data_IF_062099851281
#
_entry.id   IF_062099851281
#
_cell.length_a   1.000
_cell.length_b   1.000
_cell.length_c   1.000
_cell.angle_alpha   90.00
_cell.angle_beta   90.00
_cell.angle_gamma   90.00
#
_symmetry.space_group_name_H-M   'P 1'
#
loop_
_entity.id
_entity.type
_entity.pdbx_description
1 polymer ?
#
# COMPACT_ATOMS: atom_id res chain seq x y z
N UNK A 1 -7.74 -13.15 -4.12
CA UNK A 1 -8.26 -11.64 -4.51
C UNK A 1 -9.08 -11.44 -2.92
N UNK A 2 -8.35 -10.00 -2.43
CA UNK A 2 -9.06 -9.06 -1.24
C UNK A 2 -10.38 -8.51 -1.65
N UNK A 3 -11.47 -8.84 -1.46
CA UNK A 3 -12.33 -7.32 -1.89
C UNK A 3 -13.69 -7.06 -1.01
N UNK A 4 -14.19 -5.81 -1.03
CA UNK A 4 -15.46 -5.51 -0.66
C UNK A 4 -15.15 -5.35 0.65
N UNK A 5 -14.39 -5.67 1.73
CA UNK A 5 -13.90 -5.52 2.73
C UNK A 5 -13.94 -3.85 3.34
N UNK A 6 -14.43 -3.80 5.09
CA UNK A 6 -14.31 -2.93 5.50
C UNK A 6 -13.08 -3.28 6.66
N UNK A 7 -11.81 -2.34 6.62
CA UNK A 7 -10.63 -2.66 7.81
C UNK A 7 -10.76 -1.10 8.21
N UNK A 8 -10.89 -1.58 9.76
CA UNK A 8 -10.47 0.09 10.61
C UNK A 8 -10.07 -0.51 11.59
N UNK A 9 -9.06 0.23 11.95
CA UNK A 9 -8.64 1.11 13.04
C UNK A 9 -7.13 -0.52 13.57
N UNK A 10 -7.01 -0.94 12.70
CA UNK A 10 -5.49 -2.36 12.52
C UNK A 10 -4.68 -1.20 13.32
N UNK A 11 -4.45 -1.15 14.54
CA UNK A 11 -3.43 -0.26 15.24
C UNK A 11 -2.71 -1.49 15.61
N UNK A 12 -2.09 -2.53 15.72
CA UNK A 12 -1.24 -3.64 16.33
C UNK A 12 -1.24 -3.97 17.94
N UNK A 13 0.10 -4.10 18.10
CA UNK A 13 -0.10 -4.03 20.08
C UNK A 13 -0.53 -5.28 20.43
N UNK A 14 -0.83 -5.19 21.66
CA UNK A 14 -1.15 -6.65 22.20
C UNK A 14 0.07 -7.22 22.98
N UNK A 15 -0.19 -8.86 22.31
CA UNK A 15 1.06 -9.64 22.74
C UNK A 15 2.41 -8.97 22.49
N UNK A 16 2.32 -8.42 21.00
CA UNK A 16 3.83 -7.63 20.72
C UNK A 16 3.70 -6.23 20.05
N UNK A 17 3.65 -5.51 21.86
CA UNK A 17 3.80 -3.96 21.83
C UNK A 17 4.54 -3.06 21.10
N UNK A 18 5.24 -3.58 20.19
CA UNK A 18 6.41 -2.98 18.80
C UNK A 18 5.85 -3.19 18.10
N UNK A 19 5.00 -3.86 17.32
CA UNK A 19 4.13 -4.06 16.17
C UNK A 19 3.11 -3.02 15.92
N UNK A 20 3.18 -2.13 14.90
CA UNK A 20 2.31 -1.13 14.46
C UNK A 20 1.29 -1.81 13.01
N UNK A 21 0.13 -1.77 12.75
CA UNK A 21 -0.84 -2.81 12.45
C UNK A 21 -1.02 -1.83 11.15
N UNK A 22 -1.12 -2.90 10.20
CA UNK A 22 -1.04 -2.69 8.34
C UNK A 22 -3.49 -3.01 8.75
N UNK A 23 -3.23 -2.61 7.75
CA UNK A 23 -5.06 -2.73 7.12
C UNK A 23 -4.70 -4.01 6.46
N UNK A 24 -4.47 -4.35 5.07
CA UNK A 24 -4.00 -5.03 4.31
C UNK A 24 -2.77 -5.23 3.86
N UNK A 25 -2.69 -6.60 4.42
CA UNK A 25 -0.91 -7.19 3.82
C UNK A 25 -1.69 -8.03 2.96
N UNK A 26 -0.70 -8.23 1.52
CA UNK A 26 -0.78 -8.86 0.51
C UNK A 26 0.79 -9.58 0.35
N UNK A 27 0.79 -10.79 0.11
CA UNK A 27 2.50 -11.52 -0.64
C UNK A 27 1.64 -12.24 -1.71
N UNK A 28 2.37 -12.29 -2.46
CA UNK A 28 2.27 -13.13 -3.75
C UNK A 28 1.36 -12.95 -4.91
N UNK A 29 0.70 -13.47 -5.42
CA UNK A 29 -0.34 -13.62 -7.03
C UNK A 29 -1.72 -12.89 -5.99
N UNK A 30 -1.96 -11.80 -5.66
CA UNK A 30 -3.31 -10.92 -5.23
C UNK A 30 -3.87 -9.71 -6.09
N UNK A 31 -5.21 -9.76 -6.15
CA UNK A 31 -6.24 -8.91 -6.58
C UNK A 31 -6.76 -7.77 -5.49
N UNK A 32 -5.99 -6.58 -4.91
CA UNK A 32 -6.54 -6.05 -3.57
C UNK A 32 -8.12 -5.09 -4.07
N UNK A 33 -9.05 -4.85 -4.67
CA UNK A 33 -9.86 -4.26 -5.30
C UNK A 33 -11.80 -3.86 -4.25
N UNK A 34 -11.50 -3.02 -4.56
CA UNK A 34 -13.34 -2.11 -3.76
C UNK A 34 -13.16 -2.14 -2.24
N UNK A 35 -12.28 -2.11 -1.25
CA UNK A 35 -11.84 -2.23 0.02
C UNK A 35 -11.72 -0.68 0.35
N UNK A 36 -12.68 -0.23 1.80
CA UNK A 36 -12.69 0.55 2.59
C UNK A 36 -11.02 0.51 4.21
N UNK A 37 -9.97 1.15 3.97
CA UNK A 37 -9.36 0.87 4.83
C UNK A 37 -9.13 2.34 5.39
N UNK A 38 -9.09 1.90 6.80
CA UNK A 38 -8.82 3.17 7.66
C UNK A 38 -8.54 3.33 9.12
N UNK A 39 -8.00 4.19 9.44
CA UNK A 39 -7.45 4.39 10.59
C UNK A 39 -6.23 3.46 11.14
N UNK A 40 -5.58 3.21 10.27
CA UNK A 40 -4.86 1.65 10.80
C UNK A 40 -3.33 2.74 11.13
N UNK A 41 -2.62 1.98 12.31
CA UNK A 41 -1.60 2.95 12.87
C UNK A 41 -0.21 2.70 11.97
N UNK A 42 0.04 1.71 10.97
CA UNK A 42 0.92 2.28 10.28
C UNK A 42 0.90 2.46 9.02
N UNK A 43 0.55 1.23 8.15
CA UNK A 43 -0.16 1.27 6.19
C UNK A 43 -1.23 0.88 6.23
N UNK A 44 -1.83 1.59 5.22
CA UNK A 44 -3.42 0.93 4.88
C UNK A 44 -3.68 -0.29 4.05
N UNK A 45 -2.27 -0.23 2.98
CA UNK A 45 -2.45 -1.49 2.08
C UNK A 45 -0.69 -1.70 2.21
N UNK A 46 -0.47 -2.87 2.39
CA UNK A 46 1.08 -3.39 1.76
C UNK A 46 0.92 -4.09 0.40
N UNK A 47 1.82 -4.09 -0.52
CA UNK A 47 1.87 -4.72 -1.42
C UNK A 47 3.08 -5.66 -1.44
N UNK A 48 3.27 -6.58 -1.01
CA UNK A 48 4.45 -7.66 -0.68
C UNK A 48 5.45 -6.74 0.29
N UNK A 49 6.84 -7.45 0.57
CA UNK A 49 7.39 -7.30 1.65
C UNK A 49 9.28 -7.20 0.97
N UNK A 50 8.71 -8.07 0.20
CA UNK A 50 10.30 -8.61 -0.60
C UNK A 50 10.50 -9.57 -1.94
N UNK A 51 11.52 -9.91 -2.03
CA UNK A 51 11.78 -10.54 -3.65
C UNK A 51 10.83 -11.61 -3.99
N UNK A 52 9.16 -12.13 -3.03
CA UNK A 52 8.25 -12.90 -3.63
C UNK A 52 7.26 -11.96 -3.84
N UNK A 53 7.05 -10.96 -3.83
CA UNK A 53 6.30 -9.87 -4.12
C UNK A 53 5.52 -9.91 -5.71
N UNK A 54 4.97 -11.06 -5.97
CA UNK A 54 4.74 -11.25 -7.42
C UNK A 54 3.08 -10.78 -7.54
N UNK A 55 3.26 -10.72 -9.08
CA UNK A 55 1.68 -9.99 -9.34
C UNK A 55 0.62 -9.36 -8.14
N UNK A 56 1.43 -8.06 -7.60
CA UNK A 56 0.23 -7.58 -7.17
C UNK A 56 -0.31 -6.53 -7.73
N UNK A 57 -1.71 -6.47 -7.54
CA UNK A 57 -2.53 -5.31 -7.64
C UNK A 57 -3.43 -4.67 -6.54
N UNK A 58 -3.73 -3.26 -6.96
CA UNK A 58 -4.52 -2.63 -6.06
C UNK A 58 -5.30 -1.54 -6.51
N UNK A 59 -6.59 -1.74 -6.71
CA UNK A 59 -7.70 -0.68 -7.74
C UNK A 59 -8.64 -0.61 -7.01
N UNK A 60 -9.23 0.17 -7.06
CA UNK A 60 -10.66 1.08 -6.55
C UNK A 60 -10.68 1.16 -5.18
N UNK A 61 -9.83 1.01 -4.42
CA UNK A 61 -9.85 0.92 -3.02
C UNK A 61 -9.87 2.35 -2.46
N UNK A 62 -10.42 2.51 -1.10
CA UNK A 62 -10.91 3.70 -0.31
C UNK A 62 -9.46 3.82 0.82
N UNK A 63 -8.49 4.27 0.90
CA UNK A 63 -7.46 4.47 1.52
C UNK A 63 -7.40 5.60 2.70
N UNK A 64 -7.90 5.65 4.17
CA UNK A 64 -7.85 6.77 4.23
C UNK A 64 -7.42 7.14 5.74
N UNK A 65 -6.87 7.85 6.61
CA UNK A 65 -6.37 8.50 8.03
C UNK A 65 -5.65 7.63 8.47
N UNK A 66 -4.26 7.34 7.70
CA UNK A 66 -3.33 5.99 8.05
C UNK A 66 -2.09 6.72 7.37
N UNK A 67 -0.59 6.41 8.41
CA UNK A 67 0.24 7.22 8.46
C UNK A 67 0.60 7.09 6.84
N UNK A 68 1.06 5.62 6.29
CA UNK A 68 0.80 5.58 5.05
C UNK A 68 0.23 5.01 3.87
N UNK A 69 -0.61 4.92 2.95
CA UNK A 69 -1.79 4.73 2.08
C UNK A 69 -1.41 3.55 1.44
N UNK A 70 -0.76 3.34 0.62
CA UNK A 70 -0.49 1.65 -0.03
C UNK A 70 1.27 1.87 -0.42
N UNK A 71 1.72 0.95 0.01
CA UNK A 71 3.34 0.14 0.05
C UNK A 71 3.44 -0.54 -0.57
N UNK A 72 4.43 -0.51 -1.29
CA UNK A 72 4.80 -1.94 -2.14
C UNK A 72 6.57 -2.03 -2.57
N UNK A 73 6.91 -3.67 -2.23
CA UNK A 73 7.86 -3.94 -2.21
C UNK A 73 8.53 -3.72 -3.74
N UNK A 74 10.39 -2.78 -3.49
CA UNK A 74 10.81 -2.52 -4.22
C UNK A 74 12.47 -3.10 -3.86
N UNK A 75 12.40 -4.58 -3.28
CA UNK A 75 13.44 -5.11 -2.38
C UNK A 75 13.82 -6.16 -4.20
N UNK A 76 15.24 -6.14 -3.98
CA UNK A 76 15.70 -6.67 -5.08
C UNK A 76 14.96 -7.86 -5.90
N UNK A 77 14.59 -8.32 -7.54
CA UNK A 77 13.34 -9.40 -7.52
C UNK A 77 11.86 -9.17 -7.13
N UNK A 78 11.78 -7.92 -6.38
CA UNK A 78 10.19 -7.93 -6.27
C UNK A 78 9.69 -7.22 -8.29
N UNK A 79 8.36 -8.23 -7.91
CA UNK A 79 7.47 -7.91 -9.39
C UNK A 79 7.22 -6.43 -9.69
N UNK A 80 6.71 -5.42 -10.81
CA UNK A 80 5.96 -4.33 -10.66
C UNK A 80 4.78 -4.76 -10.41
N UNK A 81 4.30 -3.63 -9.56
CA UNK A 81 2.54 -3.39 -9.47
C UNK A 81 1.98 -2.46 -10.03
N UNK A 82 0.59 -2.78 -9.88
CA UNK A 82 -0.60 -1.99 -10.61
C UNK A 82 -1.41 -1.30 -9.43
N UNK A 83 -1.18 0.14 -9.21
CA UNK A 83 -1.59 0.82 -8.30
C UNK A 83 -2.31 2.03 -8.92
N UNK A 84 -3.67 1.60 -9.14
CA UNK A 84 -4.83 2.33 -9.59
C UNK A 84 -6.34 2.83 -9.55
N UNK A 85 -6.75 4.11 -9.59
CA UNK A 85 -8.19 4.16 -9.39
C UNK A 85 -8.56 4.23 -7.73
N UNK A 86 -7.37 4.49 -6.66
CA UNK A 86 -7.67 4.83 -5.38
C UNK A 86 -7.84 5.87 -5.12
N UNK A 87 -8.60 5.99 -3.94
CA UNK A 87 -9.28 7.40 -3.34
C UNK A 87 -8.21 7.12 -1.84
N UNK A 88 -7.12 7.63 -1.93
CA UNK A 88 -6.42 8.04 -0.62
C UNK A 88 -6.40 9.45 0.18
N UNK A 89 -6.77 9.06 1.06
CA UNK A 89 -6.94 10.83 1.63
C UNK A 89 -6.45 11.16 3.37
N UNK A 90 -6.05 12.13 3.29
CA UNK A 90 -4.87 12.15 5.31
C UNK A 90 -4.25 11.92 5.68
N UNK A 91 -3.45 10.98 4.52
CA UNK A 91 -1.82 10.65 4.85
C UNK A 91 -1.11 11.15 4.40
N UNK A 92 0.28 10.93 5.69
CA UNK A 92 1.43 11.60 5.25
C UNK A 92 2.07 11.64 4.07
N UNK A 93 1.98 10.04 3.59
CA UNK A 93 2.59 9.75 2.64
C UNK A 93 1.65 8.83 1.59
N UNK A 94 1.16 8.70 1.03
CA UNK A 94 0.22 8.44 -0.32
C UNK A 94 0.58 6.84 -0.72
N UNK A 95 1.72 6.68 -1.94
CA UNK A 95 2.15 5.71 -2.01
C UNK A 95 3.58 5.68 -2.31
N UNK A 96 4.32 4.52 -1.36
CA UNK A 96 5.47 4.89 -1.36
C UNK A 96 6.27 3.35 -1.43
N UNK A 97 7.30 2.99 -2.68
CA UNK A 97 8.24 2.17 -2.53
C UNK A 97 9.12 1.40 -1.35
N UNK A 98 9.08 0.22 -1.15
CA UNK A 98 10.06 0.39 0.12
C UNK A 98 10.68 -0.94 0.18
N UNK A 99 11.98 -1.12 0.66
CA UNK A 99 13.08 -2.37 0.84
C UNK A 99 12.80 -2.66 2.49
N UNK A 100 11.93 -3.65 2.53
CA UNK A 100 11.60 -4.19 3.78
C UNK A 100 11.52 -3.04 4.86
N UNK A 101 10.13 -2.43 4.69
CA UNK A 101 9.64 -1.79 5.34
C UNK A 101 10.00 0.03 5.75
N UNK A 102 12.00 0.00 4.54
CA UNK A 102 12.34 1.21 4.88
C UNK A 102 11.94 1.62 3.00
N UNK A 103 11.20 3.40 3.48
CA UNK A 103 11.27 3.75 2.15
C UNK A 103 12.55 3.90 0.88
N UNK A 104 12.25 3.69 0.18
CA UNK A 104 13.32 3.51 -1.29
C UNK A 104 12.89 4.92 -2.01
N UNK A 105 11.72 5.31 -2.50
CA UNK A 105 11.02 6.25 -3.22
C UNK A 105 10.47 7.61 -2.25
N UNK A 106 10.44 8.52 -3.46
CA UNK A 106 9.57 10.04 -2.99
C UNK A 106 8.31 9.28 -2.77
N UNK A 107 6.92 9.93 -2.32
CA UNK A 107 5.87 9.44 -2.27
C UNK A 107 4.97 9.85 -3.81
N UNK A 108 5.01 8.99 -4.69
CA UNK A 108 4.48 8.12 -6.20
C UNK A 108 2.92 8.97 -6.23
N UNK A 109 2.28 9.32 -5.15
CA UNK A 109 1.00 10.02 -5.38
C UNK A 109 0.79 11.10 -5.88
N UNK A 110 2.18 11.80 -6.01
CA UNK A 110 2.37 13.41 -6.14
C UNK A 110 2.39 13.43 -7.35
N UNK A 111 1.91 14.86 -8.23
CA UNK A 111 2.12 14.96 -9.18
C UNK A 111 3.74 15.31 -9.92
N UNK A 112 3.70 14.40 -10.47
CA UNK A 112 5.31 14.14 -11.57
C UNK A 112 6.00 13.50 -10.71
N UNK A 113 6.13 12.32 -10.25
CA UNK A 113 6.25 11.53 -9.18
C UNK A 113 7.11 10.36 -11.13
N UNK A 114 8.54 10.34 -10.65
CA UNK A 114 9.07 9.30 -11.52
C UNK A 114 8.91 8.00 -10.85
N UNK A 115 8.02 7.14 -11.74
CA UNK A 115 7.31 5.96 -11.55
C UNK A 115 8.36 5.06 -11.80
N UNK A 116 8.52 3.82 -10.64
CA UNK A 116 9.44 2.66 -11.53
C UNK A 116 9.26 1.83 -12.66
N UNK A 117 10.14 1.49 -13.23
CA UNK A 117 9.93 1.19 -14.47
C UNK A 117 8.93 -0.72 -14.31
N UNK A 118 8.20 -0.29 -15.45
CA UNK A 118 7.34 -1.72 -15.61
C UNK A 118 5.92 -1.40 -14.35
N UNK A 119 6.56 -0.73 -13.14
CA UNK A 119 5.11 -0.53 -12.34
C UNK A 119 3.93 0.33 -13.02
N UNK A 120 3.06 0.34 -12.57
CA UNK A 120 1.99 1.29 -13.20
C UNK A 120 1.26 2.27 -11.97
N UNK A 121 1.58 3.30 -11.65
CA UNK A 121 0.70 3.99 -10.35
C UNK A 121 0.32 5.11 -11.19
N UNK A 122 -1.25 5.09 -11.50
CA UNK A 122 -2.15 6.09 -12.40
C UNK A 122 -3.41 6.22 -11.88
N UNK A 123 -4.08 7.08 -11.91
CA UNK A 123 -5.44 7.63 -11.82
C UNK A 123 -6.14 7.19 -10.57
N UNK A 124 -4.37 7.98 -9.19
CA UNK A 124 -5.05 7.63 -7.87
C UNK A 124 -5.30 9.02 -7.72
N UNK A 125 -6.54 9.28 -7.05
CA UNK A 125 -6.99 10.64 -6.42
C UNK A 125 -6.28 11.13 -4.90
N UNK A 126 -5.36 11.65 -4.61
CA UNK A 126 -4.72 11.84 -3.70
C UNK A 126 -5.07 13.16 -3.07
N UNK A 127 -5.58 12.84 -1.69
CA UNK A 127 -5.88 14.47 -0.87
C UNK A 127 -5.57 14.81 0.17
#
# INVERSE_FOLDING_TARGET
>A
TVANNVVRRAKGGGTLPQTNGVGIGAEGDVVVIGNVVEDTRDTGISLGWGRYSRTLTATGNIVRNTPRGIVFSMSEGADEVLIANNRISGVQQAIIGADHGTPVTDDLGKPGAEIPAGSVISANLVS
#
